data_IF_836143319342
#
_entry.id   IF_836143319342
#
_cell.length_a   1.000
_cell.length_b   1.000
_cell.length_c   1.000
_cell.angle_alpha   90.00
_cell.angle_beta   90.00
_cell.angle_gamma   90.00
#
_symmetry.space_group_name_H-M   'P 1'
#
loop_
_entity.id
_entity.type
_entity.pdbx_description
1 polymer ?
#
# COMPACT_ATOMS: atom_id res chain seq x y z
N UNK A 1 -11.12 -2.39 2.70
CA UNK A 1 -9.68 -1.83 2.82
C UNK A 1 -8.58 -2.86 2.24
N UNK A 2 -8.72 -3.22 1.19
CA UNK A 2 -7.67 -3.94 0.24
C UNK A 2 -7.24 -3.29 -0.79
N UNK A 3 -5.75 -2.67 -1.01
CA UNK A 3 -5.00 -2.42 -2.02
C UNK A 3 -3.34 -2.70 -1.35
N UNK A 4 -2.75 -3.92 -1.97
CA UNK A 4 -1.58 -4.53 -1.99
C UNK A 4 -0.85 -3.79 -3.44
N UNK A 5 0.64 -2.90 -3.18
CA UNK A 5 1.41 -2.96 -4.58
C UNK A 5 2.62 -3.70 -3.42
N UNK A 6 3.26 -4.47 -4.90
CA UNK A 6 4.46 -4.66 -4.41
C UNK A 6 5.31 -4.69 -5.26
N UNK A 7 6.44 -4.39 -5.58
CA UNK A 7 7.37 -4.08 -6.41
C UNK A 7 8.44 -5.64 -5.77
N UNK A 8 8.04 -6.65 -6.43
CA UNK A 8 9.84 -7.76 -6.94
C UNK A 8 9.40 -8.17 -8.01
N UNK A 9 10.94 -8.20 -8.72
CA UNK A 9 10.72 -9.05 -9.77
C UNK A 9 10.75 -10.09 -10.47
N UNK A 10 10.62 -10.84 -11.04
CA UNK A 10 11.00 -12.10 -12.08
C UNK A 10 9.99 -13.53 -11.91
N UNK A 11 9.51 -14.54 -12.72
CA UNK A 11 8.85 -15.25 -12.91
C UNK A 11 8.98 -16.46 -12.29
N UNK A 12 7.95 -17.40 -11.95
CA UNK A 12 7.76 -18.87 -11.03
C UNK A 12 7.06 -19.09 -10.14
N UNK A 13 6.40 -20.10 -10.43
CA UNK A 13 5.23 -20.76 -9.60
C UNK A 13 5.21 -20.85 -8.33
N UNK A 14 4.24 -20.41 -7.39
CA UNK A 14 3.46 -20.50 -6.42
C UNK A 14 2.37 -20.75 -6.46
N UNK A 15 1.70 -21.44 -6.12
CA UNK A 15 0.00 -21.51 -6.05
C UNK A 15 -0.11 -20.95 -4.90
N UNK A 16 -1.28 -20.30 -5.08
CA UNK A 16 -2.35 -19.46 -3.89
C UNK A 16 -3.53 -20.68 -3.69
N UNK A 17 -3.55 -21.98 -3.85
CA UNK A 17 -5.24 -22.56 -3.04
C UNK A 17 -5.38 -21.69 -1.85
N UNK A 18 -6.74 -20.91 -1.99
CA UNK A 18 -7.35 -20.67 -0.45
C UNK A 18 -6.97 -19.90 0.84
N UNK A 19 -7.26 -18.36 0.17
CA UNK A 19 -7.33 -17.87 1.41
C UNK A 19 -8.61 -17.21 0.93
N UNK A 20 -9.23 -17.33 1.58
CA UNK A 20 -11.16 -16.24 1.32
C UNK A 20 -10.82 -14.55 0.47
N UNK A 21 -10.39 -14.18 -0.41
CA UNK A 21 -10.68 -13.34 -0.39
C UNK A 21 -10.81 -13.28 -2.38
N UNK A 22 -12.47 -12.39 -2.63
CA UNK A 22 -13.05 -12.91 -3.69
C UNK A 22 -12.42 -12.22 -5.11
N UNK A 23 -11.54 -10.88 -4.76
CA UNK A 23 -11.19 -10.48 -5.93
C UNK A 23 -9.54 -9.85 -5.51
N UNK A 24 -8.67 -9.62 -6.55
CA UNK A 24 -7.71 -9.15 -6.13
C UNK A 24 -7.08 -8.21 -7.65
N UNK A 25 -6.27 -7.44 -7.48
CA UNK A 25 -5.80 -6.81 -8.37
C UNK A 25 -4.46 -6.52 -8.38
N UNK A 26 -3.54 -6.63 -9.25
CA UNK A 26 -1.99 -6.72 -9.23
C UNK A 26 -1.54 -5.43 -10.56
N UNK A 27 -1.23 -4.37 -9.74
CA UNK A 27 -0.61 -3.43 -10.81
C UNK A 27 0.60 -3.34 -10.82
N UNK A 28 1.61 -3.48 -11.34
CA UNK A 28 2.86 -3.68 -11.91
C UNK A 28 3.86 -2.36 -12.60
N UNK A 29 4.96 -2.13 -12.15
CA UNK A 29 5.76 -1.03 -12.70
C UNK A 29 6.06 -1.15 -14.30
N UNK A 30 6.03 -2.58 -14.50
CA UNK A 30 6.62 -2.62 -15.54
C UNK A 30 4.86 -2.68 -16.88
N UNK A 31 4.20 -2.94 -15.82
CA UNK A 31 2.77 -2.84 -16.84
C UNK A 31 2.51 -1.41 -17.04
N UNK A 32 2.29 -0.41 -15.86
CA UNK A 32 2.42 0.90 -15.47
C UNK A 32 3.37 1.90 -16.54
N UNK A 33 4.70 1.38 -16.48
CA UNK A 33 5.59 2.36 -17.61
C UNK A 33 6.30 2.98 -16.62
N UNK A 34 6.00 2.89 -15.40
CA UNK A 34 7.03 3.96 -14.38
C UNK A 34 7.46 2.69 -12.85
N UNK A 35 7.81 3.59 -12.14
CA UNK A 35 8.20 3.52 -10.81
C UNK A 35 7.36 4.15 -9.65
N UNK A 36 7.44 3.83 -8.77
CA UNK A 36 7.14 4.83 -7.69
C UNK A 36 7.98 5.74 -7.34
N UNK A 37 8.17 7.04 -6.89
CA UNK A 37 6.55 7.74 -6.54
C UNK A 37 6.05 8.57 -7.37
N UNK A 38 6.52 8.39 -8.92
CA UNK A 38 6.13 8.83 -10.07
C UNK A 38 4.04 8.51 -9.76
N UNK A 39 3.38 10.06 -9.73
CA UNK A 39 1.86 9.54 -9.71
C UNK A 39 1.10 9.32 -10.75
N UNK A 40 1.65 8.65 -11.76
CA UNK A 40 0.88 7.55 -12.69
C UNK A 40 0.75 5.99 -12.16
N UNK A 41 1.93 6.01 -11.00
CA UNK A 41 1.20 4.78 -10.36
C UNK A 41 -0.24 4.32 -9.87
N UNK A 42 -0.24 5.62 -9.08
CA UNK A 42 -1.58 5.81 -7.86
C UNK A 42 -2.41 6.19 -8.83
N UNK A 43 -2.51 7.08 -9.95
CA UNK A 43 -4.05 7.34 -10.74
C UNK A 43 -3.52 5.94 -11.85
N UNK A 44 -3.31 5.31 -12.44
CA UNK A 44 -3.65 3.77 -12.84
C UNK A 44 -4.23 3.06 -12.04
N UNK A 45 -3.99 2.81 -10.46
CA UNK A 45 -4.50 1.65 -9.72
C UNK A 45 -5.67 2.17 -9.58
N UNK A 46 -6.00 3.86 -9.54
CA UNK A 46 -7.47 3.85 -8.75
C UNK A 46 -8.50 4.42 -9.96
N UNK A 47 -7.72 4.67 -11.30
CA UNK A 47 -8.42 4.55 -12.39
C UNK A 47 -8.73 2.30 -12.56
N UNK A 48 -8.48 1.53 -12.21
CA UNK A 48 -8.49 0.35 -12.39
C UNK A 48 -9.66 0.03 -11.57
N UNK A 49 -8.95 0.47 -10.22
CA UNK A 49 -10.44 0.01 -8.96
C UNK A 49 -11.41 0.81 -9.45
N UNK A 50 -11.59 2.45 -9.85
CA UNK A 50 -12.74 2.67 -10.26
C UNK A 50 -13.63 1.67 -11.22
N UNK A 51 -13.35 1.50 -12.04
CA UNK A 51 -13.45 0.57 -13.43
C UNK A 51 -14.06 -0.83 -12.79
N UNK A 52 -13.57 -1.15 -11.62
CA UNK A 52 -14.31 -2.27 -10.90
C UNK A 52 -15.56 -1.96 -9.77
N UNK A 53 -15.66 -0.80 -9.82
CA UNK A 53 -16.47 -0.07 -9.02
C UNK A 53 -16.36 0.34 -7.85
N UNK A 54 -15.40 0.42 -7.13
CA UNK A 54 -14.32 0.67 -5.99
C UNK A 54 -14.35 2.41 -6.03
N UNK A 55 -14.62 2.97 -5.17
CA UNK A 55 -14.20 4.53 -5.04
C UNK A 55 -13.23 4.87 -4.58
N UNK A 56 -12.53 5.92 -4.54
CA UNK A 56 -11.46 6.22 -3.78
C UNK A 56 -11.17 6.44 -2.50
N UNK A 57 -12.21 6.77 -1.52
CA UNK A 57 -12.76 6.30 -0.28
C UNK A 57 -12.81 5.09 0.17
N UNK A 58 -13.13 3.99 -0.70
CA UNK A 58 -12.95 2.44 -0.30
C UNK A 58 -11.07 2.34 0.09
N UNK A 59 -10.56 2.82 -0.67
CA UNK A 59 -9.07 2.39 -0.64
C UNK A 59 -8.64 2.92 0.39
N UNK A 60 -7.56 1.99 1.08
CA UNK A 60 -7.17 2.59 2.49
C UNK A 60 -5.39 1.39 1.94
N UNK A 61 -4.75 2.50 1.49
CA UNK A 61 -3.34 2.47 1.22
C UNK A 61 -1.74 1.85 2.37
N UNK A 62 -1.52 0.83 2.62
CA UNK A 62 -0.96 0.07 3.50
C UNK A 62 0.62 -0.17 2.84
N UNK A 63 1.54 0.77 3.44
CA UNK A 63 2.94 0.77 3.02
C UNK A 63 4.47 0.69 4.19
N UNK A 64 5.03 0.59 4.16
CA UNK A 64 6.39 0.88 4.83
C UNK A 64 6.81 1.87 4.83
N UNK A 65 6.92 2.52 3.15
CA UNK A 65 7.81 3.37 3.21
C UNK A 65 7.14 4.84 3.23
N UNK A 66 7.81 5.73 3.76
CA UNK A 66 6.70 7.19 3.66
C UNK A 66 7.23 7.85 2.40
N UNK A 67 8.32 8.27 1.28
CA UNK A 67 8.83 8.70 0.51
C UNK A 67 7.85 7.89 -0.85
N UNK A 68 8.15 6.53 -0.82
CA UNK A 68 7.62 5.90 -2.08
C UNK A 68 6.31 5.57 -2.17
N UNK A 69 5.82 5.65 -1.33
CA UNK A 69 4.27 5.15 -0.94
C UNK A 69 3.55 5.95 -0.29
N UNK A 70 3.97 6.73 0.86
CA UNK A 70 2.95 7.69 1.43
C UNK A 70 2.81 8.93 1.01
N UNK A 71 3.95 9.57 0.57
CA UNK A 71 4.38 11.23 -0.05
C UNK A 71 3.36 11.12 -1.34
N UNK A 72 3.22 9.92 -2.58
CA UNK A 72 2.12 10.36 -3.61
C UNK A 72 0.88 9.46 -3.41
N UNK A 73 0.73 8.94 -1.99
CA UNK A 73 -0.47 8.58 -1.81
C UNK A 73 -1.32 9.14 -0.88
N UNK A 74 -1.22 10.60 -0.32
CA UNK A 74 -1.55 11.90 0.25
C UNK A 74 -1.68 12.71 -0.94
N UNK A 75 -0.52 12.90 -2.30
CA UNK A 75 -1.43 13.56 -3.18
C UNK A 75 -2.26 13.07 -3.84
N UNK A 76 -2.44 11.73 -4.47
CA UNK A 76 -3.67 11.21 -4.83
C UNK A 76 -5.11 11.41 -3.75
N UNK A 77 -4.71 11.97 -2.55
CA UNK A 77 -5.70 11.99 -1.75
C UNK A 77 -6.82 10.67 -1.40
N UNK A 78 -5.48 9.47 -1.48
CA UNK A 78 -5.68 8.02 -0.08
C UNK A 78 -5.70 8.45 1.30
N UNK A 79 -6.48 7.26 1.99
CA UNK A 79 -6.31 7.17 3.18
C UNK A 79 -5.42 6.05 3.49
N UNK A 80 -4.06 6.17 4.29
CA UNK A 80 -3.12 5.63 4.56
C UNK A 80 -3.12 4.96 5.44
N UNK A 81 -2.43 3.58 5.69
CA UNK A 81 -2.04 2.82 7.09
C UNK A 81 -0.34 2.95 6.79
N UNK A 82 0.14 3.22 7.90
CA UNK A 82 1.78 3.34 8.13
C UNK A 82 2.25 1.74 8.71
N UNK A 83 2.41 0.72 7.72
CA UNK A 83 3.28 -0.01 8.47
C UNK A 83 5.00 -0.13 9.30
N UNK A 84 5.17 0.54 10.26
CA UNK A 84 6.21 0.95 10.70
C UNK A 84 6.90 -0.11 11.32
N UNK A 85 7.42 -1.02 10.22
CA UNK A 85 8.10 -2.58 10.72
C UNK A 85 9.36 -2.38 11.58
N UNK A 86 10.07 -1.02 10.97
CA UNK A 86 11.26 -0.45 11.95
C UNK A 86 11.43 -0.05 13.18
N UNK A 87 10.44 0.07 13.84
CA UNK A 87 10.17 0.69 14.65
C UNK A 87 10.91 -0.06 16.00
N UNK A 88 11.64 -1.20 15.81
CA UNK A 88 12.83 -1.40 17.17
C UNK A 88 14.21 -1.35 16.94
N UNK A 89 14.38 -0.73 15.22
CA UNK A 89 15.80 -0.36 15.26
C UNK A 89 16.49 1.54 15.13
N UNK A 90 17.08 1.36 16.06
CA UNK A 90 17.68 3.05 15.27
C UNK A 90 18.01 3.58 13.48
N UNK A 91 17.40 4.73 12.96
CA UNK A 91 17.88 5.27 11.99
C UNK A 91 16.79 4.87 10.47
N UNK A 92 16.61 5.47 9.73
CA UNK A 92 16.11 5.55 8.90
C UNK A 92 16.36 4.40 7.71
N UNK A 93 17.38 3.65 8.33
CA UNK A 93 17.96 2.67 7.26
C UNK A 93 18.27 3.44 6.18
N UNK A 94 17.59 2.59 4.47
CA UNK A 94 18.06 2.89 3.40
C UNK A 94 17.08 4.15 2.68
N UNK A 95 16.38 4.14 4.05
CA UNK A 95 14.73 5.14 3.48
C UNK A 95 15.53 6.60 3.72
N UNK A 96 15.14 7.55 2.11
CA UNK A 96 15.85 8.79 2.57
C UNK A 96 14.53 9.53 2.94
N UNK A 97 14.54 10.48 4.45
CA UNK A 97 13.69 10.90 5.61
C UNK A 97 13.33 11.80 4.07
N UNK A 98 11.85 11.81 4.19
CA UNK A 98 10.85 12.85 2.99
C UNK A 98 10.91 14.25 3.58
N UNK A 99 11.75 15.32 2.85
CA UNK A 99 11.56 16.76 3.21
C UNK A 99 10.43 17.28 3.66
N UNK A 100 9.34 16.21 3.74
CA UNK A 100 7.93 16.29 4.86
C UNK A 100 7.29 15.12 5.18
N UNK A 101 7.43 15.00 6.10
CA UNK A 101 6.62 14.26 6.56
C UNK A 101 4.76 13.69 6.13
N UNK A 102 4.67 12.87 5.54
CA UNK A 102 3.61 12.76 4.60
C UNK A 102 2.17 12.39 6.17
N UNK A 103 0.88 12.26 5.86
CA UNK A 103 0.23 12.22 6.88
C UNK A 103 -0.33 10.54 6.52
N UNK A 104 -0.42 9.91 7.66
CA UNK A 104 -1.25 8.90 7.63
C UNK A 104 -2.25 8.80 8.61
N UNK A 105 -3.27 7.88 8.47
CA UNK A 105 -4.48 8.16 9.54
C UNK A 105 -4.58 6.64 10.22
N UNK A 106 -3.71 5.86 10.17
CA UNK A 106 -3.64 5.10 10.82
C UNK A 106 -1.90 4.25 11.01
N UNK A 107 -1.06 4.19 12.24
CA UNK A 107 -0.10 3.36 12.06
C UNK A 107 0.05 2.22 13.01
N UNK A 108 0.60 1.10 12.02
CA UNK A 108 0.75 -0.17 13.11
C UNK A 108 2.11 -0.32 12.91
N UNK A 109 3.34 -1.55 13.72
CA UNK A 109 4.03 -2.06 13.90
C UNK A 109 4.25 -3.38 12.88
N UNK A 110 2.85 -3.89 12.62
CA UNK A 110 2.82 -5.42 11.94
C UNK A 110 1.70 -4.82 11.07
N UNK A 111 1.40 -5.50 10.00
CA UNK A 111 0.56 -6.13 9.39
C UNK A 111 -0.66 -7.11 10.28
N UNK A 112 -0.21 -7.99 11.03
CA UNK A 112 -0.75 -8.93 12.48
C UNK A 112 -1.47 -7.59 13.17
N UNK A 113 -0.29 -6.31 13.16
CA UNK A 113 -1.55 -5.40 14.45
C UNK A 113 -2.98 -5.03 13.49
N UNK A 114 -2.51 -4.62 12.42
CA UNK A 114 -3.66 -4.15 11.77
C UNK A 114 -4.89 -4.97 11.22
N UNK A 115 -4.26 -6.34 11.44
CA UNK A 115 -5.36 -7.07 10.88
C UNK A 115 -5.73 -7.44 12.23
N UNK A 116 -5.51 -7.65 13.42
CA UNK A 116 -5.67 -7.56 15.05
C UNK A 116 -7.06 -6.54 15.26
N UNK A 117 -6.20 -5.30 14.99
CA UNK A 117 -7.04 -3.91 14.94
C UNK A 117 -8.71 -3.74 14.21
N UNK A 118 -8.34 -4.47 13.12
CA UNK A 118 -9.47 -4.91 12.46
C UNK A 118 -10.70 -5.85 12.99
N UNK A 119 -10.29 -6.65 13.22
CA UNK A 119 -11.21 -7.77 14.17
C UNK A 119 -11.56 -7.15 15.54
N UNK A 120 -10.81 -6.48 15.84
CA UNK A 120 -11.43 -5.80 17.28
C UNK A 120 -12.72 -4.74 16.62
N UNK A 121 -12.24 -4.21 15.32
CA UNK A 121 -13.09 -2.91 15.34
C UNK A 121 -14.32 -3.45 14.50
N UNK A 122 -14.90 -5.08 14.26
CA UNK A 122 -15.98 -5.18 13.45
C UNK A 122 -16.44 -6.35 14.93
N UNK A 123 -16.09 -6.34 16.22
CA UNK A 123 -16.80 -7.70 16.96
C UNK A 123 -16.60 -8.90 16.93
#
# INVERSE_FOLDING_TARGET
MRCWISSLPRPGTYSIRQIWFSKYYIFTAQEIGSYKPNPRNFEYMIGKLSDAGYRKEDILHAAESLYHDHLPANRAGLASAWIYRRHRQQGFGATHPPETMPRYDFQFKSLEEMAKAHREALG
#
